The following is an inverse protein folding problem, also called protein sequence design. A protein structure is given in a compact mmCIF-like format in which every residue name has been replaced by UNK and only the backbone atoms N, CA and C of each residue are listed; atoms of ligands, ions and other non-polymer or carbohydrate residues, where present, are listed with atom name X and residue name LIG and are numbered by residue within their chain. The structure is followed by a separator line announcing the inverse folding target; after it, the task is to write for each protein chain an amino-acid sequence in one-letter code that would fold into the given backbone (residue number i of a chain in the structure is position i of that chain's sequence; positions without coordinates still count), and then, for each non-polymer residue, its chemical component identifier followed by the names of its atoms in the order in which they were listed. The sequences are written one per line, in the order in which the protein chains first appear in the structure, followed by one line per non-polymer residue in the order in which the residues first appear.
data_IF_224487470598
#
_entry.id   IF_224487470598
#
_cell.length_a   1.000
_cell.length_b   1.000
_cell.length_c   1.000
_cell.angle_alpha   90.00
_cell.angle_beta   90.00
_cell.angle_gamma   90.00
#
_symmetry.space_group_name_H-M   'P 1'
#
loop_
_entity.id
_entity.type
_entity.pdbx_description
1 polymer ?
#
# COMPACT_ATOMS: atom_id res chain seq x y z
N UNK A 1 -81.58 13.36 -10.09
CA UNK A 1 -81.40 13.50 -11.81
C UNK A 1 -79.69 13.21 -11.52
N UNK A 2 -78.60 12.49 -11.98
CA UNK A 2 -78.89 11.63 -12.99
C UNK A 2 -77.72 11.03 -13.16
N UNK A 3 -77.24 9.84 -13.21
CA UNK A 3 -76.07 9.46 -13.74
C UNK A 3 -74.59 9.41 -13.75
N UNK A 4 -74.26 8.81 -12.98
CA UNK A 4 -73.01 7.73 -13.59
C UNK A 4 -71.87 7.63 -14.60
N UNK A 5 -70.86 7.38 -14.43
CA UNK A 5 -70.17 6.25 -14.67
C UNK A 5 -68.65 6.35 -14.05
N UNK A 6 -67.94 5.15 -13.96
CA UNK A 6 -66.95 4.74 -13.31
C UNK A 6 -65.78 5.22 -14.76
N UNK A 7 -64.52 5.42 -14.39
CA UNK A 7 -63.26 4.99 -15.29
C UNK A 7 -62.22 4.83 -14.44
N UNK A 8 -61.66 3.58 -14.49
CA UNK A 8 -60.05 3.38 -14.57
C UNK A 8 -58.93 3.75 -15.16
N UNK A 9 -58.26 4.95 -14.81
CA UNK A 9 -56.83 5.12 -15.86
C UNK A 9 -55.82 4.50 -15.78
N UNK A 10 -55.79 3.20 -16.45
CA UNK A 10 -54.25 2.33 -16.90
C UNK A 10 -53.50 3.19 -17.74
N UNK A 11 -52.12 3.00 -16.85
CA UNK A 11 -50.49 3.62 -17.46
C UNK A 11 -49.99 2.81 -19.22
N UNK A 12 -50.23 3.77 -19.87
CA UNK A 12 -49.41 3.27 -20.66
C UNK A 12 -48.22 4.02 -21.56
N UNK A 13 -47.00 3.80 -21.09
CA UNK A 13 -45.67 3.96 -21.31
C UNK A 13 -45.44 3.53 -23.14
N UNK A 14 -45.36 4.28 -23.99
CA UNK A 14 -45.11 4.17 -25.00
C UNK A 14 -43.61 3.78 -25.27
N UNK A 15 -43.20 2.66 -25.23
CA UNK A 15 -41.45 2.65 -25.44
C UNK A 15 -41.08 2.80 -27.04
N UNK A 16 -40.86 3.77 -27.53
CA UNK A 16 -40.04 3.51 -28.86
C UNK A 16 -39.00 2.76 -28.68
N UNK A 17 -39.74 1.28 -29.58
CA UNK A 17 -38.35 0.57 -29.89
C UNK A 17 -38.25 0.71 -31.63
N UNK A 18 -37.02 1.27 -31.77
CA UNK A 18 -36.28 1.58 -33.25
C UNK A 18 -35.67 0.26 -33.70
N UNK A 19 -36.23 -0.26 -34.31
CA UNK A 19 -35.94 -1.55 -34.93
C UNK A 19 -35.05 -1.04 -36.45
N UNK A 20 -34.20 -1.15 -36.07
CA UNK A 20 -32.81 -0.97 -37.41
C UNK A 20 -32.96 -2.39 -37.82
N UNK A 21 -33.79 -2.24 -38.73
CA UNK A 21 -33.96 -2.81 -40.35
C UNK A 21 -32.24 -3.44 -40.89
N UNK A 22 -31.46 -4.14 -40.80
CA UNK A 22 -30.44 -4.39 -41.08
C UNK A 22 -31.03 -4.70 -42.78
N UNK A 23 -30.89 -3.70 -43.57
CA UNK A 23 -31.20 -4.45 -45.23
C UNK A 23 -29.94 -4.93 -45.60
N UNK A 24 -30.71 -6.43 -45.96
CA UNK A 24 -29.88 -7.15 -46.92
C UNK A 24 -29.26 -6.33 -48.09
N UNK A 25 -27.87 -6.28 -48.13
CA UNK A 25 -27.34 -5.63 -49.23
C UNK A 25 -27.09 -7.04 -50.48
N UNK A 26 -28.17 -7.59 -50.67
CA UNK A 26 -28.58 -8.31 -51.90
C UNK A 26 -29.15 -8.12 -53.12
N UNK A 27 -28.18 -7.07 -53.47
CA UNK A 27 -28.56 -6.42 -54.72
C UNK A 27 -27.03 -5.41 -55.18
N UNK A 28 -25.95 -5.98 -55.56
CA UNK A 28 -25.06 -5.63 -56.28
C UNK A 28 -23.90 -6.34 -56.32
N UNK A 29 -23.43 -7.49 -56.46
CA UNK A 29 -22.43 -8.45 -57.10
C UNK A 29 -22.60 -8.72 -58.48
N UNK A 30 -23.01 -8.03 -59.44
CA UNK A 30 -22.49 -8.43 -60.34
C UNK A 30 -20.89 -8.33 -60.71
N UNK A 31 -20.64 -9.49 -61.63
CA UNK A 31 -19.30 -9.69 -61.78
C UNK A 31 -18.73 -8.95 -62.47
N UNK A 32 -18.01 -7.98 -61.67
CA UNK A 32 -17.00 -7.03 -62.21
C UNK A 32 -16.14 -6.94 -61.29
N UNK A 33 -15.31 -6.47 -61.53
CA UNK A 33 -13.83 -6.13 -60.86
C UNK A 33 -13.79 -5.07 -60.28
N UNK A 34 -13.83 -5.53 -58.57
CA UNK A 34 -13.57 -4.20 -57.71
C UNK A 34 -12.28 -3.83 -57.71
N UNK A 35 -12.16 -2.41 -57.38
CA UNK A 35 -10.82 -2.01 -57.54
C UNK A 35 -10.52 -1.82 -55.89
N UNK A 36 -10.12 -1.82 -55.17
CA UNK A 36 -9.59 -0.70 -53.53
C UNK A 36 -8.56 0.19 -53.77
N UNK A 37 -8.64 1.07 -54.54
CA UNK A 37 -7.43 2.09 -54.33
C UNK A 37 -7.79 2.69 -53.18
N UNK A 38 -6.10 1.93 -52.61
CA UNK A 38 -6.04 2.28 -51.24
C UNK A 38 -5.38 3.96 -51.08
N UNK A 39 -6.13 4.71 -50.93
CA UNK A 39 -5.92 6.14 -50.78
C UNK A 39 -4.96 6.03 -48.89
N UNK A 40 -3.45 6.67 -49.35
CA UNK A 40 -3.19 7.14 -47.97
C UNK A 40 -3.74 8.12 -47.35
N UNK A 41 -4.28 7.88 -46.36
CA UNK A 41 -4.77 9.26 -45.27
C UNK A 41 -3.00 9.48 -45.26
N UNK A 42 -3.44 11.05 -44.84
CA UNK A 42 -2.18 11.12 -43.87
C UNK A 42 -2.78 10.80 -42.80
N UNK A 43 -2.09 9.89 -41.89
CA UNK A 43 -2.51 9.24 -40.81
C UNK A 43 -1.83 10.45 -39.99
N UNK A 44 -2.69 11.17 -38.76
CA UNK A 44 -2.16 11.88 -37.43
C UNK A 44 -1.41 10.64 -37.02
N UNK A 45 -0.43 10.50 -36.51
CA UNK A 45 0.45 9.53 -36.03
C UNK A 45 -0.42 9.83 -34.87
N UNK A 46 -0.72 8.59 -34.29
CA UNK A 46 -1.62 8.16 -32.34
C UNK A 46 -0.85 8.25 -31.89
N UNK A 47 -1.04 9.83 -31.64
CA UNK A 47 -0.42 10.40 -30.21
C UNK A 47 -0.42 9.75 -28.76
N UNK A 48 -1.18 8.21 -28.71
CA UNK A 48 -1.08 7.40 -28.18
C UNK A 48 -1.40 5.88 -28.44
N UNK A 49 -0.11 5.29 -28.09
CA UNK A 49 0.22 3.80 -28.64
C UNK A 49 -0.74 3.13 -27.70
N UNK A 50 -0.81 3.00 -26.45
CA UNK A 50 -1.66 2.52 -25.76
C UNK A 50 -2.69 2.42 -26.39
N UNK A 51 -3.45 3.08 -27.05
CA UNK A 51 -4.65 3.54 -27.35
C UNK A 51 -5.16 2.22 -28.57
N UNK A 52 -4.06 2.11 -29.66
CA UNK A 52 -3.85 1.70 -30.06
C UNK A 52 -3.89 -0.35 -30.31
N UNK A 53 -3.04 0.04 -29.39
CA UNK A 53 -3.02 -1.41 -28.25
C UNK A 53 -4.21 -2.12 -28.08
N UNK A 54 -5.36 -1.02 -27.44
CA UNK A 54 -6.10 -1.72 -26.60
C UNK A 54 -7.35 -1.53 -27.79
N UNK A 55 -7.21 -1.19 -28.95
CA UNK A 55 -8.39 -1.21 -29.66
C UNK A 55 -7.88 -2.27 -30.47
N UNK A 56 -6.62 -2.80 -30.61
CA UNK A 56 -6.50 -4.15 -31.32
C UNK A 56 -6.77 -5.16 -30.56
N UNK A 57 -6.53 -5.26 -29.07
CA UNK A 57 -6.97 -6.31 -28.35
C UNK A 57 -8.79 -6.64 -28.16
N UNK A 58 -9.44 -5.41 -28.03
CA UNK A 58 -10.60 -5.36 -27.69
C UNK A 58 -11.36 -6.17 -29.14
N UNK A 59 -10.81 -5.61 -30.49
CA UNK A 59 -10.80 -6.43 -31.41
C UNK A 59 -10.82 -7.75 -32.04
N UNK A 60 -9.88 -8.23 -31.03
CA UNK A 60 -9.25 -10.15 -30.85
C UNK A 60 -9.75 -10.29 -29.98
N UNK A 61 -10.45 -10.21 -29.18
CA UNK A 61 -11.55 -10.61 -28.21
C UNK A 61 -10.39 -11.52 -27.19
N UNK A 62 -8.94 -10.19 -26.90
CA UNK A 62 -7.94 -10.61 -26.16
C UNK A 62 -8.13 -9.88 -24.61
N UNK A 63 -7.83 -10.58 -23.81
CA UNK A 63 -7.69 -9.84 -22.34
C UNK A 63 -6.71 -8.74 -22.34
N UNK A 64 -6.71 -7.63 -21.65
CA UNK A 64 -5.79 -6.47 -21.78
C UNK A 64 -4.90 -6.40 -20.80
N UNK A 65 -4.24 -6.07 -20.67
CA UNK A 65 -3.24 -6.28 -19.58
C UNK A 65 -3.47 -5.06 -18.76
N UNK A 66 -2.89 -5.45 -17.48
CA UNK A 66 -3.92 -4.27 -16.77
C UNK A 66 -3.52 -3.26 -16.57
N UNK A 67 -1.95 -2.58 -17.43
CA UNK A 67 -1.78 -1.64 -17.35
C UNK A 67 -2.59 -0.93 -19.07
N UNK A 68 -2.93 -1.21 -19.73
CA UNK A 68 -3.24 -1.12 -21.18
C UNK A 68 -5.18 -0.59 -20.30
N UNK A 69 -5.79 -1.46 -19.40
CA UNK A 69 -7.14 -1.27 -19.04
C UNK A 69 -7.20 -0.09 -18.01
N UNK A 70 -6.11 0.04 -17.13
CA UNK A 70 -5.67 1.50 -16.51
C UNK A 70 -6.33 2.50 -17.14
N UNK A 71 -5.23 2.32 -18.29
CA UNK A 71 -4.74 3.57 -19.39
C UNK A 71 -6.10 4.16 -19.95
N UNK A 72 -7.00 3.23 -20.55
CA UNK A 72 -7.94 3.06 -21.41
C UNK A 72 -9.32 3.28 -20.43
N UNK A 73 -9.46 3.48 -18.70
CA UNK A 73 -10.22 4.02 -18.41
C UNK A 73 -10.43 5.56 -17.85
N UNK A 74 -9.07 5.65 -17.85
CA UNK A 74 -8.84 6.79 -17.38
C UNK A 74 -8.39 8.01 -18.42
N UNK A 75 -8.40 7.73 -19.52
CA UNK A 75 -7.98 8.91 -20.97
C UNK A 75 -6.59 9.68 -20.28
N UNK A 76 -5.86 9.53 -20.03
CA UNK A 76 -4.78 9.89 -19.50
C UNK A 76 -3.14 9.13 -18.94
N UNK A 77 -2.18 9.98 -18.84
CA UNK A 77 -0.90 9.45 -18.42
C UNK A 77 -1.11 9.08 -17.21
N UNK A 78 0.01 7.91 -16.75
CA UNK A 78 0.01 7.54 -15.59
C UNK A 78 0.49 8.91 -15.06
N UNK A 79 0.20 8.79 -13.23
CA UNK A 79 1.05 10.01 -12.60
C UNK A 79 1.65 8.64 -11.44
N UNK A 80 3.05 9.48 -11.37
CA UNK A 80 4.04 8.82 -10.37
C UNK A 80 4.42 10.10 -9.36
N UNK A 81 4.81 9.62 -8.23
CA UNK A 81 5.33 10.88 -7.43
C UNK A 81 5.88 9.91 -6.65
N UNK A 82 6.77 11.10 -6.16
CA UNK A 82 8.07 10.74 -4.95
C UNK A 82 7.22 11.83 -3.69
N UNK A 83 7.09 11.31 -2.05
CA UNK A 83 7.40 12.44 -1.54
C UNK A 83 7.93 12.16 -0.10
N UNK A 84 8.95 13.41 -0.12
CA UNK A 84 10.00 13.44 1.41
C UNK A 84 9.37 13.30 2.27
N UNK A 85 9.76 12.11 3.11
CA UNK A 85 9.51 12.20 5.06
C UNK A 85 10.62 12.34 6.32
N UNK A 86 10.49 13.47 6.67
CA UNK A 86 11.07 13.94 7.99
C UNK A 86 10.50 13.04 9.26
N UNK A 87 11.37 12.44 9.67
CA UNK A 87 10.87 12.09 10.89
C UNK A 87 11.12 13.44 12.46
N UNK A 88 10.26 13.32 13.39
CA UNK A 88 10.21 13.72 14.59
C UNK A 88 11.72 13.37 15.54
N UNK A 89 11.95 14.07 16.58
CA UNK A 89 12.62 14.12 17.80
C UNK A 89 12.28 12.49 17.78
N UNK A 90 13.36 11.54 18.17
CA UNK A 90 13.58 10.00 18.19
C UNK A 90 13.25 9.35 17.22
N UNK A 91 12.34 9.69 16.23
CA UNK A 91 11.68 8.70 14.99
C UNK A 91 10.96 8.03 15.45
N UNK A 92 9.83 9.10 16.12
CA UNK A 92 8.39 8.65 17.01
C UNK A 92 7.74 8.39 15.57
N UNK A 93 7.68 9.59 15.10
CA UNK A 93 6.42 10.05 13.67
C UNK A 93 6.86 10.18 12.41
N UNK A 94 6.50 10.07 11.22
CA UNK A 94 7.21 10.41 10.33
C UNK A 94 6.32 11.21 9.15
N UNK A 95 6.66 12.85 9.50
CA UNK A 95 5.47 13.79 8.91
C UNK A 95 5.81 13.65 7.63
N UNK A 96 5.13 13.67 6.41
CA UNK A 96 5.03 14.35 5.00
C UNK A 96 4.11 15.46 4.93
N UNK A 97 5.05 16.50 3.97
CA UNK A 97 4.19 17.61 3.01
C UNK A 97 3.51 17.12 2.05
N UNK A 98 1.98 17.49 2.68
CA UNK A 98 1.03 17.22 1.13
C UNK A 98 -0.07 18.23 0.80
N UNK A 99 -0.56 18.31 -0.19
CA UNK A 99 -1.45 19.28 -0.70
C UNK A 99 -2.29 19.05 -0.96
N UNK A 100 -3.11 19.38 -0.34
CA UNK A 100 -4.97 19.39 -1.06
C UNK A 100 -5.61 20.73 -0.86
N UNK A 101 -5.93 20.95 -2.23
CA UNK A 101 -6.36 21.97 -2.80
C UNK A 101 -5.10 22.98 -3.02
N UNK A 102 -6.05 24.19 -2.19
CA UNK A 102 -4.86 25.28 -2.03
C UNK A 102 -3.94 25.10 -0.66
N UNK A 103 -4.19 24.14 0.48
CA UNK A 103 -3.62 24.52 1.39
C UNK A 103 -2.90 22.99 1.58
N UNK A 104 -1.80 23.48 2.42
CA UNK A 104 -0.53 22.26 3.11
C UNK A 104 -0.59 21.88 4.06
N UNK A 105 -0.57 20.58 4.04
CA UNK A 105 -1.02 20.05 5.53
C UNK A 105 0.37 19.03 5.80
N UNK A 106 0.96 18.99 7.28
CA UNK A 106 1.76 18.44 7.55
C UNK A 106 1.04 16.56 8.16
N UNK A 107 1.41 15.75 7.45
CA UNK A 107 0.82 14.43 7.37
C UNK A 107 1.73 13.34 7.64
N UNK A 108 1.49 12.27 8.73
CA UNK A 108 2.14 11.35 8.95
C UNK A 108 0.90 9.92 8.51
N UNK A 109 1.90 9.45 7.73
CA UNK A 109 1.45 8.10 6.52
C UNK A 109 1.35 6.81 7.35
N UNK A 110 -0.09 6.66 7.77
CA UNK A 110 -0.38 5.57 8.73
C UNK A 110 -0.69 4.20 7.57
N UNK A 111 0.15 3.27 7.77
CA UNK A 111 0.05 2.15 6.93
C UNK A 111 -0.96 0.90 8.02
N UNK A 112 -1.36 1.32 9.38
CA UNK A 112 -2.47 0.77 10.00
C UNK A 112 -3.56 1.04 10.27
N UNK A 113 -3.78 2.69 10.18
CA UNK A 113 -5.08 2.97 10.05
C UNK A 113 -5.48 3.46 8.20
N UNK A 114 -7.19 3.42 8.89
CA UNK A 114 -7.77 4.06 7.63
C UNK A 114 -8.12 5.04 7.08
N UNK A 115 -8.24 6.13 8.32
CA UNK A 115 -9.07 7.61 8.32
C UNK A 115 -8.00 8.33 8.02
N UNK A 116 -8.28 9.58 7.27
CA UNK A 116 -8.11 10.96 7.30
C UNK A 116 -8.30 12.00 8.12
N UNK A 117 -7.86 11.88 9.37
CA UNK A 117 -8.62 12.49 10.61
C UNK A 117 -7.70 13.87 10.54
N UNK A 118 -8.49 15.48 10.31
CA UNK A 118 -7.66 16.89 10.73
C UNK A 118 -7.15 17.09 11.89
N UNK A 119 -8.06 16.65 12.74
CA UNK A 119 -7.39 16.77 14.44
C UNK A 119 -5.93 16.50 14.69
N UNK A 120 -5.99 15.41 13.65
CA UNK A 120 -4.97 14.29 14.38
C UNK A 120 -3.53 14.24 13.04
N UNK A 121 -3.34 14.91 12.13
CA UNK A 121 -2.89 15.10 11.23
C UNK A 121 -2.13 13.71 10.83
N UNK A 122 -2.99 12.89 10.51
CA UNK A 122 -2.60 11.05 10.08
C UNK A 122 -3.24 10.88 8.72
N UNK A 123 -2.46 10.53 7.73
CA UNK A 123 -3.57 10.33 5.95
C UNK A 123 -3.26 8.08 6.95
N UNK A 124 -4.59 7.60 6.90
CA UNK A 124 -4.46 6.07 6.77
C UNK A 124 -4.19 6.12 5.07
N UNK A 125 -3.41 5.29 5.13
CA UNK A 125 -2.93 5.05 3.41
C UNK A 125 -3.16 3.03 3.81
N UNK A 126 -3.86 2.92 4.72
CA UNK A 126 -4.48 1.36 4.28
C UNK A 126 -5.76 1.14 2.95
N UNK A 127 -5.22 -0.14 2.85
CA UNK A 127 -6.48 -0.92 1.71
C UNK A 127 -7.41 -0.42 1.11
N UNK A 128 -7.80 -0.08 -0.14
CA UNK A 128 -9.22 0.80 -0.94
C UNK A 128 -10.44 -0.88 -0.22
N UNK A 129 -9.72 -1.90 -0.14
CA UNK A 129 -11.15 -2.88 0.91
C UNK A 129 -11.25 -1.99 2.05
N UNK A 130 -10.78 -1.52 2.86
CA UNK A 130 -10.37 -1.04 4.32
C UNK A 130 -11.61 0.20 3.91
N UNK A 131 -12.27 0.70 3.26
CA UNK A 131 -13.49 1.11 3.36
C UNK A 131 -14.60 0.49 4.14
N UNK A 132 -14.06 -0.36 4.67
CA UNK A 132 -15.11 -1.50 5.57
C UNK A 132 -14.31 -0.84 7.50
N UNK A 133 -13.36 -0.53 7.51
CA UNK A 133 -12.75 0.12 8.67
C UNK A 133 -12.39 1.59 8.93
N UNK A 134 -12.70 2.40 7.74
CA UNK A 134 -12.94 3.95 7.61
C UNK A 134 -14.34 3.90 8.67
N UNK A 135 -14.09 5.25 9.61
CA UNK A 135 -14.90 5.46 10.43
C UNK A 135 -16.19 6.29 10.16
N UNK A 136 -15.73 7.08 9.22
CA UNK A 136 -17.15 8.27 8.34
C UNK A 136 -18.12 7.06 8.06
N UNK A 137 -19.58 7.80 8.91
CA UNK A 137 -21.10 7.49 8.48
C UNK A 137 -21.06 8.61 8.20
N UNK A 138 -22.59 8.45 7.50
CA UNK A 138 -23.37 7.15 7.17
C UNK A 138 -22.51 6.68 6.02
N UNK A 139 -22.16 7.21 5.52
CA UNK A 139 -21.26 6.76 4.16
C UNK A 139 -19.77 6.83 4.06
N UNK A 140 -19.19 5.81 4.31
CA UNK A 140 -17.74 5.14 4.11
C UNK A 140 -17.37 5.77 3.27
N UNK A 141 -16.03 6.45 3.09
CA UNK A 141 -15.44 7.06 2.04
C UNK A 141 -13.55 5.85 1.60
N UNK A 142 -13.71 6.32 0.67
CA UNK A 142 -12.09 5.60 0.02
C UNK A 142 -11.07 6.55 1.00
N UNK A 143 -10.17 5.52 0.87
CA UNK A 143 -8.17 6.12 1.43
C UNK A 143 -8.37 7.04 0.07
N UNK A 144 -7.19 7.92 0.69
CA UNK A 144 -6.78 8.94 0.15
C UNK A 144 -5.85 7.86 -0.90
N UNK A 145 -4.74 7.27 -0.53
CA UNK A 145 -4.57 6.04 -1.86
C UNK A 145 -5.79 5.14 -2.83
N UNK A 146 -6.57 4.86 -2.28
CA UNK A 146 -7.72 4.10 -2.76
C UNK A 146 -8.42 5.43 -4.10
N UNK A 147 -8.00 6.60 -3.85
CA UNK A 147 -8.28 7.59 -4.64
C UNK A 147 -7.66 7.95 -5.87
N UNK A 148 -6.18 7.60 -5.82
CA UNK A 148 -5.15 7.69 -6.50
C UNK A 148 -4.89 6.50 -7.35
N UNK A 149 -5.09 5.50 -6.68
CA UNK A 149 -4.39 3.98 -7.54
C UNK A 149 -4.51 3.63 -8.72
N UNK A 150 -5.92 3.87 -9.09
CA UNK A 150 -6.17 3.89 -10.46
C UNK A 150 -5.45 4.74 -11.54
N UNK A 151 -5.16 5.64 -11.21
CA UNK A 151 -4.34 6.54 -11.89
C UNK A 151 -2.73 6.54 -11.89
N UNK A 152 -1.98 5.39 -10.80
CA UNK A 152 -0.81 5.09 -10.86
C UNK A 152 -0.50 4.68 -11.97
N UNK A 153 0.92 4.37 -12.51
CA UNK A 153 1.56 3.33 -13.04
C UNK A 153 1.42 1.52 -12.78
N UNK A 154 1.95 1.78 -11.62
CA UNK A 154 1.37 0.49 -10.78
C UNK A 154 0.49 0.90 -9.39
N UNK A 155 -0.08 -0.24 -9.42
CA UNK A 155 -1.38 0.27 -7.66
C UNK A 155 -0.43 -0.14 -6.43
N UNK A 156 0.51 0.27 -6.41
CA UNK A 156 1.63 0.29 -5.37
C UNK A 156 1.98 1.60 -4.53
N UNK A 157 2.78 1.43 -3.52
CA UNK A 157 3.43 2.74 -3.32
C UNK A 157 4.95 1.44 -2.22
N UNK A 158 5.55 2.59 -1.62
CA UNK A 158 6.96 1.90 -1.29
C UNK A 158 7.52 2.65 -0.02
N UNK A 159 7.88 2.17 1.34
CA UNK A 159 8.17 3.07 2.38
C UNK A 159 9.76 3.41 2.49
N UNK A 160 10.76 3.79 2.50
CA UNK A 160 11.97 3.69 2.46
C UNK A 160 12.07 4.87 3.55
N UNK A 161 11.50 4.64 4.96
CA UNK A 161 12.08 5.89 6.37
C UNK A 161 13.58 5.11 6.67
N UNK A 162 14.46 5.95 7.21
CA UNK A 162 15.42 6.32 7.35
C UNK A 162 15.74 6.77 9.07
N UNK A 163 16.42 6.20 10.28
CA UNK A 163 17.48 6.65 11.49
C UNK A 163 17.58 8.05 10.96
N UNK A 164 16.62 9.06 11.73
CA UNK A 164 17.95 10.47 11.95
C UNK A 164 17.88 11.11 10.72
N UNK A 165 17.10 10.92 9.60
CA UNK A 165 17.41 11.62 7.99
C UNK A 165 16.18 11.42 7.78
N UNK A 166 16.21 12.67 6.40
CA UNK A 166 14.76 12.18 5.42
C UNK A 166 15.22 10.87 4.85
N UNK A 167 13.16 10.20 4.63
CA UNK A 167 13.31 9.19 4.28
C UNK A 167 12.64 9.46 3.04
N UNK A 168 11.89 8.43 2.04
CA UNK A 168 10.56 8.62 1.17
C UNK A 168 9.67 7.35 1.46
N UNK A 169 8.41 8.26 0.45
CA UNK A 169 7.58 7.24 0.17
C UNK A 169 7.96 7.40 -1.59
N UNK A 170 7.01 6.10 -2.59
CA UNK A 170 7.11 6.59 -3.68
C UNK A 170 5.62 5.89 -4.14
N UNK A 171 5.10 6.47 -5.37
CA UNK A 171 4.09 6.12 -5.72
C UNK A 171 4.07 5.76 -6.44
N UNK A 172 3.08 4.48 -7.12
CA UNK A 172 3.45 3.68 -8.52
C UNK A 172 4.44 3.30 -9.82
N UNK A 173 5.81 3.33 -8.74
CA UNK A 173 6.81 2.55 -9.49
C UNK A 173 7.85 2.40 -7.87
N UNK A 174 8.85 1.48 -8.56
CA UNK A 174 9.70 1.11 -7.30
C UNK A 174 10.86 1.45 -8.19
N UNK A 175 11.97 2.37 -6.94
CA UNK A 175 13.11 2.98 -7.22
C UNK A 175 14.14 1.98 -6.93
N UNK A 176 14.74 1.53 -7.66
CA UNK A 176 15.65 0.53 -8.13
C UNK A 176 17.31 1.21 -7.19
N UNK A 177 17.27 2.69 -7.10
CA UNK A 177 18.45 3.16 -6.15
C UNK A 177 18.14 3.39 -5.33
N UNK A 178 17.14 2.74 -3.78
CA UNK A 178 17.09 3.08 -2.72
C UNK A 178 17.21 1.52 -2.12
N UNK A 179 17.32 0.50 -2.83
CA UNK A 179 17.60 -0.78 -2.03
C UNK A 179 18.44 -1.52 -2.79
N UNK A 180 19.05 -2.48 -2.45
CA UNK A 180 19.65 -3.76 -2.67
C UNK A 180 19.33 -4.81 -2.83
N UNK A 181 20.22 -5.46 -4.08
CA UNK A 181 19.41 -6.79 -4.83
C UNK A 181 17.93 -7.13 -4.87
N UNK A 182 16.92 -7.89 -5.29
CA UNK A 182 16.06 -7.84 -5.76
C UNK A 182 14.79 -8.03 -4.32
N UNK A 183 13.99 -7.54 -4.33
CA UNK A 183 12.82 -7.56 -3.39
C UNK A 183 12.61 -9.01 -2.34
N UNK A 184 12.40 -9.44 -1.43
CA UNK A 184 11.76 -10.88 -1.14
C UNK A 184 9.99 -10.51 -1.47
N UNK A 185 9.30 -10.97 -1.49
CA UNK A 185 7.95 -11.34 -1.38
C UNK A 185 7.28 -12.02 -0.71
N UNK A 186 6.34 -11.63 0.29
CA UNK A 186 5.41 -12.60 1.08
C UNK A 186 4.09 -12.01 0.42
N UNK A 187 2.90 -13.07 0.54
CA UNK A 187 1.42 -12.61 0.31
C UNK A 187 0.81 -11.90 1.87
N UNK A 188 -0.35 -11.02 1.52
CA UNK A 188 -0.87 -10.38 2.24
C UNK A 188 -1.97 -10.92 2.83
N UNK A 189 -2.25 -11.12 4.17
CA UNK A 189 -3.93 -11.21 4.65
C UNK A 189 -4.55 -10.26 4.76
N UNK A 190 -5.28 -9.82 3.98
CA UNK A 190 -6.00 -8.08 3.81
C UNK A 190 -7.61 -8.74 4.57
N UNK A 191 -7.99 -9.66 5.18
CA UNK A 191 -9.12 -9.93 5.25
C UNK A 191 -9.63 -9.29 6.38
N UNK A 192 -8.68 -8.33 7.16
CA UNK A 192 -9.25 -7.20 8.89
C UNK A 192 -8.66 -6.43 8.19
N UNK A 193 -8.20 -5.77 6.77
CA UNK A 193 -7.94 -4.54 5.97
C UNK A 193 -6.56 -4.29 6.69
N UNK A 194 -5.69 -5.02 6.86
CA UNK A 194 -4.24 -4.42 7.32
C UNK A 194 -3.47 -4.94 6.21
N UNK A 195 -2.09 -4.55 5.96
CA UNK A 195 -0.71 -5.25 5.74
C UNK A 195 -0.39 -6.03 6.51
N UNK A 196 -1.13 -7.18 6.47
CA UNK A 196 -0.81 -8.28 7.18
C UNK A 196 0.21 -9.37 6.82
N UNK A 197 1.07 -10.43 7.09
CA UNK A 197 1.44 -11.02 6.54
C UNK A 197 2.10 -12.19 7.44
N UNK A 198 3.03 -13.52 7.10
CA UNK A 198 3.47 -14.57 7.86
C UNK A 198 4.78 -14.41 7.72
N UNK A 199 5.83 -14.32 8.68
CA UNK A 199 6.99 -14.20 8.53
C UNK A 199 7.57 -16.06 8.52
N UNK A 200 8.59 -15.77 8.51
CA UNK A 200 9.49 -17.34 8.43
C UNK A 200 10.50 -17.47 9.66
N UNK A 201 10.79 -16.66 10.25
CA UNK A 201 11.73 -16.95 11.54
C UNK A 201 12.44 -15.45 11.86
N UNK A 202 13.16 -15.62 13.12
CA UNK A 202 14.10 -14.38 13.50
C UNK A 202 15.48 -14.52 13.42
N UNK A 203 16.74 -14.00 14.41
CA UNK A 203 17.76 -13.79 14.51
C UNK A 203 17.74 -12.78 15.78
N UNK A 204 18.03 -13.44 16.40
CA UNK A 204 18.69 -12.57 17.63
C UNK A 204 20.09 -12.22 18.00
N UNK A 205 20.74 -11.54 17.00
CA UNK A 205 22.39 -11.68 16.54
C UNK A 205 22.68 -12.97 16.23
N UNK A 206 23.91 -13.36 16.19
CA UNK A 206 24.38 -14.96 15.88
C UNK A 206 23.45 -15.72 15.80
N UNK A 207 22.34 -16.05 16.07
CA UNK A 207 21.73 -17.29 16.21
C UNK A 207 21.17 -16.97 15.32
N UNK A 208 21.49 -17.84 14.26
CA UNK A 208 20.71 -18.00 13.26
C UNK A 208 19.58 -19.04 12.42
N UNK A 209 18.52 -19.56 13.37
CA UNK A 209 18.03 -20.48 12.67
C UNK A 209 16.78 -20.60 13.36
N UNK A 210 15.61 -19.78 14.24
CA UNK A 210 14.46 -20.18 14.57
C UNK A 210 14.24 -19.80 12.99
N UNK A 211 12.82 -20.88 13.10
CA UNK A 211 11.83 -21.09 11.98
C UNK A 211 10.45 -20.70 12.92
N UNK A 212 10.52 -20.10 13.74
CA UNK A 212 9.06 -19.45 14.46
C UNK A 212 8.43 -18.73 13.56
N UNK A 213 7.28 -19.23 12.91
CA UNK A 213 6.27 -18.65 12.44
C UNK A 213 5.84 -17.38 12.87
N UNK A 214 5.17 -16.37 12.81
CA UNK A 214 4.43 -15.04 13.34
C UNK A 214 3.89 -14.46 12.57
N UNK A 215 2.77 -13.68 12.56
CA UNK A 215 1.83 -12.88 11.83
C UNK A 215 2.33 -11.62 12.67
N UNK A 216 2.52 -10.93 11.41
CA UNK A 216 2.77 -9.23 12.25
C UNK A 216 2.08 -8.40 10.32
N UNK A 217 1.33 -7.42 11.41
CA UNK A 217 1.07 -6.21 10.62
C UNK A 217 1.84 -5.25 10.69
N UNK A 218 2.50 -4.88 9.01
CA UNK A 218 3.67 -3.75 8.90
C UNK A 218 2.72 -2.47 8.82
N UNK A 219 3.27 -1.62 9.59
CA UNK A 219 2.56 -0.07 10.34
C UNK A 219 3.21 1.34 10.18
N UNK A 220 3.49 1.95 9.43
CA UNK A 220 4.29 3.06 9.10
C UNK A 220 3.79 3.77 10.02
N UNK A 221 2.75 3.86 10.88
CA UNK A 221 2.44 4.90 12.14
C UNK A 221 2.53 4.45 13.54
N UNK A 222 3.03 3.20 13.72
CA UNK A 222 3.78 2.80 15.07
C UNK A 222 4.87 2.96 15.14
N UNK A 223 5.70 3.57 16.19
CA UNK A 223 6.84 3.41 16.38
C UNK A 223 8.18 2.20 16.66
N UNK A 224 7.13 1.79 17.02
CA UNK A 224 8.09 0.50 17.90
C UNK A 224 7.76 -1.00 16.95
N UNK A 225 8.45 -1.96 17.30
CA UNK A 225 8.22 -3.43 16.77
C UNK A 225 7.53 -3.97 17.84
N UNK A 226 6.01 -4.41 18.01
CA UNK A 226 5.60 -5.06 19.20
C UNK A 226 5.35 -6.65 18.65
N UNK A 227 6.44 -7.69 19.22
CA UNK A 227 6.75 -9.07 19.05
C UNK A 227 5.73 -10.04 20.18
N UNK A 228 6.04 -11.28 19.36
CA UNK A 228 5.29 -11.75 20.62
C UNK A 228 6.47 -11.81 21.92
N UNK A 229 5.99 -11.90 23.07
CA UNK A 229 6.91 -12.15 24.46
C UNK A 229 8.14 -13.30 24.27
N UNK A 230 7.79 -14.05 23.86
CA UNK A 230 9.38 -15.17 23.28
C UNK A 230 10.05 -14.64 22.36
N UNK A 231 9.69 -13.69 21.38
CA UNK A 231 10.57 -13.67 20.48
C UNK A 231 11.55 -11.61 21.32
N UNK A 232 10.46 -11.52 21.89
CA UNK A 232 11.35 -10.26 22.61
C UNK A 232 11.96 -10.57 24.04
N UNK A 233 11.69 -12.08 24.34
CA UNK A 233 12.07 -12.21 26.09
C UNK A 233 13.60 -13.00 25.47
N UNK A 234 13.63 -13.43 23.83
CA UNK A 234 15.05 -14.21 23.60
C UNK A 234 15.73 -12.85 23.29
N UNK A 235 15.44 -11.72 22.68
CA UNK A 235 16.28 -10.60 22.36
C UNK A 235 16.80 -10.12 23.56
N UNK A 236 15.90 -9.63 24.68
CA UNK A 236 16.15 -8.77 25.84
C UNK A 236 17.33 -9.90 26.77
N UNK A 237 17.21 -10.85 26.72
CA UNK A 237 18.32 -12.07 27.92
C UNK A 237 19.34 -12.22 27.05
N UNK A 238 19.88 -11.77 25.96
CA UNK A 238 20.93 -11.34 25.56
C UNK A 238 22.02 -10.25 25.38
N UNK A 239 20.82 -9.23 26.15
CA UNK A 239 21.49 -7.98 26.52
C UNK A 239 21.96 -7.50 27.86
N UNK A 240 23.09 -7.68 28.52
CA UNK A 240 23.31 -7.74 30.24
C UNK A 240 22.53 -6.42 30.69
N UNK A 241 21.74 -6.61 31.87
CA UNK A 241 21.58 -5.53 32.56
C UNK A 241 20.16 -4.84 31.67
N UNK A 242 19.29 -5.64 31.42
CA UNK A 242 18.27 -5.81 30.21
C UNK A 242 17.18 -6.10 31.65
N UNK A 243 16.08 -5.25 31.79
CA UNK A 243 14.58 -6.00 32.05
C UNK A 243 13.92 -5.65 31.81
N UNK A 244 12.50 -6.23 32.13
CA UNK A 244 11.27 -5.48 31.70
C UNK A 244 10.42 -4.67 33.07
N UNK A 245 10.66 -3.39 32.80
CA UNK A 245 9.85 -2.31 33.43
C UNK A 245 8.47 -2.63 33.85
N UNK A 246 7.74 -3.13 34.76
CA UNK A 246 6.38 -3.02 35.07
C UNK A 246 5.89 -1.95 34.94
N UNK A 247 6.39 -0.47 35.55
CA UNK A 247 5.81 0.73 35.52
C UNK A 247 5.78 1.25 34.32
N UNK A 248 7.17 1.10 33.97
CA UNK A 248 6.43 1.83 32.30
C UNK A 248 6.32 1.35 31.38
N UNK A 249 5.84 -0.21 31.36
CA UNK A 249 5.45 -1.17 30.70
C UNK A 249 6.22 -1.64 29.51
N UNK A 250 7.18 -1.48 29.63
CA UNK A 250 8.59 -1.71 28.57
C UNK A 250 9.71 -2.52 28.67
N UNK A 251 10.45 -3.10 28.19
CA UNK A 251 11.72 -3.53 28.32
C UNK A 251 12.71 -2.21 27.86
N UNK A 252 13.93 -2.56 28.90
CA UNK A 252 14.65 -1.32 29.48
C UNK A 252 15.90 -1.86 29.38
N UNK A 253 17.26 -1.36 29.49
CA UNK A 253 18.65 -1.47 29.72
C UNK A 253 19.57 -0.22 29.57
N UNK A 254 20.25 -0.52 29.71
CA UNK A 254 22.14 0.27 30.50
C UNK A 254 22.05 0.54 28.81
N UNK A 255 22.50 1.95 29.08
CA UNK A 255 22.26 2.53 28.00
C UNK A 255 23.50 2.68 26.89
N UNK A 256 24.88 1.96 27.98
CA UNK A 256 25.91 2.02 27.69
C UNK A 256 26.01 0.36 26.82
N UNK A 257 25.08 -0.17 27.19
CA UNK A 257 25.07 -1.68 26.59
C UNK A 257 24.94 -1.52 24.60
N UNK A 258 25.82 -2.72 24.32
CA UNK A 258 25.69 -2.90 22.94
C UNK A 258 24.84 -4.14 22.52
N UNK A 259 23.68 -3.41 21.54
CA UNK A 259 22.61 -4.52 21.52
C UNK A 259 23.02 -5.21 20.47
N UNK A 260 22.63 -6.51 19.92
CA UNK A 260 22.86 -7.51 19.14
C UNK A 260 22.24 -6.69 18.12
N UNK A 261 22.31 -7.10 16.57
CA UNK A 261 21.01 -7.17 15.50
C UNK A 261 19.98 -8.05 15.76
N UNK A 262 19.17 -7.57 15.24
CA UNK A 262 17.58 -8.26 15.50
C UNK A 262 17.52 -8.91 13.65
N UNK A 263 17.20 -9.27 12.97
CA UNK A 263 16.81 -10.35 11.93
C UNK A 263 15.37 -11.06 11.85
N UNK A 264 14.32 -10.44 10.92
CA UNK A 264 12.82 -11.06 10.60
C UNK A 264 13.49 -11.74 9.27
N UNK A 265 13.39 -13.17 9.08
CA UNK A 265 13.38 -14.07 8.45
C UNK A 265 12.39 -13.97 7.13
N UNK A 266 12.46 -13.62 5.63
CA UNK A 266 11.68 -13.82 4.67
C UNK A 266 11.84 -14.54 3.34
N UNK A 267 11.39 -15.94 3.43
CA UNK A 267 12.15 -16.87 2.58
C UNK A 267 13.57 -16.79 3.03
N UNK A 268 14.34 -16.74 2.04
CA UNK A 268 15.73 -16.38 1.98
C UNK A 268 16.73 -15.43 2.42
N UNK A 269 15.54 -14.10 2.65
CA UNK A 269 16.17 -13.07 2.53
C UNK A 269 16.04 -12.71 4.55
N UNK A 270 16.95 -11.78 5.22
CA UNK A 270 16.65 -11.77 6.75
C UNK A 270 16.97 -10.12 6.17
N UNK A 271 16.13 -9.59 6.97
CA UNK A 271 15.75 -7.97 7.29
C UNK A 271 16.35 -8.12 8.31
N UNK A 272 17.47 -7.26 8.61
CA UNK A 272 18.21 -6.99 10.19
C UNK A 272 17.93 -5.44 9.95
N UNK A 273 17.83 -5.89 11.72
CA UNK A 273 17.59 -4.44 11.94
C UNK A 273 18.89 -3.66 13.15
N UNK A 274 19.69 -3.02 12.66
CA UNK A 274 20.33 -2.54 13.27
C UNK A 274 20.11 -2.61 14.96
N UNK A 275 21.13 -2.90 15.61
CA UNK A 275 20.82 -2.78 17.15
C UNK A 275 20.75 -1.28 17.88
N UNK A 276 21.35 -0.06 16.99
CA UNK A 276 20.99 1.48 17.04
C UNK A 276 19.34 1.67 16.63
N UNK A 277 18.88 1.00 15.84
CA UNK A 277 17.68 1.16 15.69
C UNK A 277 16.70 0.87 16.77
N UNK A 278 16.97 0.02 17.32
CA UNK A 278 16.53 -0.71 18.52
C UNK A 278 16.86 0.03 19.75
N UNK A 279 17.66 0.73 19.63
CA UNK A 279 17.74 1.90 20.95
C UNK A 279 16.98 3.16 20.38
N UNK A 280 15.73 3.25 21.53
CA UNK A 280 14.78 4.41 21.50
C UNK A 280 15.11 5.62 21.94
N UNK A 281 15.40 5.75 22.99
CA UNK A 281 15.52 6.93 23.96
C UNK A 281 15.95 6.28 25.13
N UNK A 282 16.71 7.40 25.89
CA UNK A 282 17.31 7.47 27.29
C UNK A 282 16.15 8.10 28.06
N UNK A 283 15.60 7.40 29.52
CA UNK A 283 14.79 7.86 30.43
C UNK A 283 15.61 9.18 30.75
N UNK A 284 14.38 10.18 30.55
CA UNK A 284 15.54 11.43 31.31
C UNK A 284 15.74 10.94 33.11
N UNK A 285 17.44 11.54 33.22
CA UNK A 285 17.48 11.87 34.12
C UNK A 285 18.17 10.35 35.18
N UNK A 286 18.29 9.29 34.11
CA UNK A 286 18.61 8.32 34.70
C UNK A 286 19.32 7.50 33.52
N UNK A 287 20.57 6.53 33.19
CA UNK A 287 21.41 6.13 32.68
C UNK A 287 20.56 4.53 31.89
N UNK A 288 19.38 4.92 31.78
CA UNK A 288 18.43 3.41 31.40
C UNK A 288 18.07 4.23 29.79
N UNK A 289 18.39 2.77 29.08
CA UNK A 289 17.33 3.49 27.49
C UNK A 289 16.12 2.58 27.16
N UNK A 290 15.00 2.90 26.49
CA UNK A 290 13.84 2.25 26.26
C UNK A 290 14.39 1.49 24.71
N UNK A 291 13.56 0.49 24.79
CA UNK A 291 13.86 -0.59 23.66
C UNK A 291 13.08 -0.47 22.44
N UNK A 292 13.32 -0.21 21.22
CA UNK A 292 12.45 -0.44 20.04
C UNK A 292 11.88 -1.97 19.93
N UNK A 293 12.06 -2.97 20.53
CA UNK A 293 11.48 -3.98 20.85
C UNK A 293 10.31 -3.87 21.81
N UNK A 294 9.27 -4.05 21.60
CA UNK A 294 8.41 -4.04 23.08
C UNK A 294 7.34 -5.75 22.80
N UNK A 295 7.01 -6.19 23.49
CA UNK A 295 6.15 -7.64 23.82
C UNK A 295 4.37 -7.07 23.31
N UNK A 296 4.09 -7.86 22.47
CA UNK A 296 2.14 -8.04 22.19
C UNK A 296 2.03 -9.18 22.80
N UNK A 297 0.96 -9.46 23.82
CA UNK A 297 0.07 -10.57 24.27
C UNK A 297 -0.53 -11.25 23.43
N UNK A 298 -0.80 -10.73 22.30
CA UNK A 298 -1.47 -11.12 21.07
C UNK A 298 -1.42 -10.91 19.56
N UNK A 299 -1.77 -11.66 19.00
CA UNK A 299 -1.31 -12.00 17.34
C UNK A 299 -2.41 -10.70 16.30
N UNK A 300 -2.32 -9.82 16.09
CA UNK A 300 -1.04 -9.97 15.19
C UNK A 300 -0.22 -9.22 15.61
N UNK A 301 1.51 -9.83 15.37
CA UNK A 301 2.76 -8.72 15.92
C UNK A 301 2.43 -7.43 15.16
N UNK A 302 2.80 -6.48 15.64
CA UNK A 302 3.41 -4.99 14.79
C UNK A 302 5.00 -4.79 14.36
N UNK A 303 5.20 -4.64 13.02
CA UNK A 303 6.25 -3.89 12.75
C UNK A 303 6.43 -2.21 12.27
N UNK A 304 6.53 -1.73 13.09
CA UNK A 304 6.96 -0.26 13.26
C UNK A 304 8.05 0.29 12.65
N UNK A 305 8.31 1.51 13.31
CA UNK A 305 9.40 2.52 12.71
C UNK A 305 10.65 1.77 13.12
N UNK A 306 11.03 1.11 14.10
CA UNK A 306 12.16 0.51 14.49
C UNK A 306 12.44 -0.54 13.49
N UNK A 307 11.48 -1.24 12.92
CA UNK A 307 11.74 -2.37 11.77
C UNK A 307 11.59 -1.31 10.37
N UNK A 308 10.92 -0.65 10.39
CA UNK A 308 10.47 0.18 8.63
C UNK A 308 12.25 1.19 8.60
N UNK A 309 12.59 1.84 9.47
CA UNK A 309 13.78 2.50 9.24
C UNK A 309 15.10 2.17 8.74
N UNK A 310 15.23 0.58 8.70
CA UNK A 310 16.15 -0.54 8.25
C UNK A 310 15.95 -0.92 6.72
N UNK A 311 13.94 -0.96 6.69
CA UNK A 311 14.25 -1.70 5.04
C UNK A 311 13.56 -0.87 4.10
N UNK A 312 13.83 -1.40 2.93
CA UNK A 312 12.79 -1.38 1.58
C UNK A 312 11.50 -1.73 1.42
N UNK A 313 10.09 -0.81 1.53
CA UNK A 313 8.78 -1.78 1.85
C UNK A 313 8.08 -1.55 0.82
N UNK A 314 7.80 -2.22 0.27
CA UNK A 314 6.57 -2.17 -1.11
C UNK A 314 5.26 -2.87 -0.66
N UNK A 315 4.63 -1.96 -1.01
CA UNK A 315 3.13 -2.03 -0.20
C UNK A 315 2.11 -2.56 -1.44
N UNK A 316 2.14 -3.73 -2.78
CA UNK A 316 1.93 -4.10 -4.10
C UNK A 316 -0.10 -4.17 -3.89
N UNK A 317 -0.63 -3.87 -4.35
CA UNK A 317 -2.22 -4.25 -3.88
C UNK A 317 -2.57 -4.97 -5.13
N UNK A 318 -1.79 -5.28 -6.85
CA UNK A 318 -2.03 -6.32 -7.32
C UNK A 318 -1.89 -7.81 -6.85
N UNK A 319 -2.66 -8.50 -6.44
CA UNK A 319 -2.75 -9.45 -6.31
C UNK A 319 -2.21 -9.45 -4.86
N UNK A 320 -2.34 -9.36 -3.43
CA UNK A 320 -2.07 -8.28 -2.20
C UNK A 320 -0.49 -8.64 -1.72
N UNK A 321 0.43 -8.14 -1.74
CA UNK A 321 1.82 -8.76 -1.43
C UNK A 321 2.31 -7.48 -1.05
N UNK A 322 3.86 -7.60 -0.03
CA UNK A 322 4.41 -6.75 0.41
C UNK A 322 6.13 -7.57 -0.01
N UNK A 323 6.79 -6.60 -0.72
CA UNK A 323 8.22 -6.96 -0.72
C UNK A 323 9.04 -6.17 0.19
N UNK A 324 10.10 -6.94 0.40
CA UNK A 324 11.30 -6.39 1.42
C UNK A 324 12.73 -6.82 0.79
N UNK A 325 13.26 -5.62 0.95
CA UNK A 325 14.76 -5.42 0.48
C UNK A 325 15.60 -4.37 1.84
N UNK A 326 16.97 -4.96 1.50
CA UNK A 326 17.56 -4.11 2.41
C UNK A 326 17.50 -2.74 1.52
N UNK A 327 17.84 -1.55 2.52
CA UNK A 327 17.68 -0.30 1.79
C UNK A 327 19.31 0.19 1.57
N UNK A 328 19.29 1.41 0.45
CA UNK A 328 20.99 1.99 0.41
C UNK A 328 21.05 3.02 0.78
#
# INVERSE_FOLDING_TARGET
MEHSHLFTAFTIFLSFFTLTLALPTNSLATTGHFTIEQRLINTIKSDWPPKELWRGLRKHHRPLPPAVSRISRHGGSFANGTVKVTPDEYDTEFVNEITIGNDTLFVDIDTGSSDLQNQSRRIGSVFPSCASSNMVTPKKQKTWFGNIMEKLENPIFTACLKHKAPGFYDFGFIDKTKHIGDPSYLPVDNSRGWWETTFNGFSTGPNDNSTYRFKAVVDTGTTFMLLPREITEQYYFSITGSTFDRENGGWIFPCNATLPEFAIHINDYKAIVPGEHINWAQIPGTNICFGGIQPVDHSPAVLGGSFLKSQFVIFDHDGPKMGFAAQR
#
